data_IF_648345057211
#
_entry.id   IF_648345057211
#
_cell.length_a   1.000
_cell.length_b   1.000
_cell.length_c   1.000
_cell.angle_alpha   90.00
_cell.angle_beta   90.00
_cell.angle_gamma   90.00
#
_symmetry.space_group_name_H-M   'P 1'
#
loop_
_entity.id
_entity.type
_entity.pdbx_description
1 polymer ?
#
# COMPACT_ATOMS: atom_id res chain seq x y z
N UNK A 1 17.53 -16.17 -16.07
CA UNK A 1 16.16 -16.57 -14.94
C UNK A 1 15.70 -15.97 -15.66
N UNK A 2 14.17 -16.04 -15.38
CA UNK A 2 12.85 -15.24 -15.43
C UNK A 2 12.59 -14.25 -14.93
N UNK A 3 12.09 -13.43 -15.75
CA UNK A 3 11.57 -11.89 -15.18
C UNK A 3 10.03 -12.13 -15.60
N UNK A 4 9.38 -11.57 -14.52
CA UNK A 4 7.61 -11.67 -15.17
C UNK A 4 7.57 -9.91 -15.26
N UNK A 5 6.89 -9.74 -16.30
CA UNK A 5 6.81 -8.17 -16.87
C UNK A 5 4.93 -7.84 -16.26
N UNK A 6 5.30 -6.79 -16.21
CA UNK A 6 3.86 -6.07 -15.64
C UNK A 6 3.43 -4.50 -15.88
N UNK A 7 2.30 -4.22 -16.22
CA UNK A 7 1.95 -2.83 -15.95
C UNK A 7 0.79 -2.75 -14.80
N UNK A 8 0.54 -1.13 -15.05
CA UNK A 8 -0.33 -0.74 -14.38
C UNK A 8 -1.47 0.09 -15.59
N UNK A 9 -2.52 -0.18 -15.39
CA UNK A 9 -3.34 0.36 -16.29
C UNK A 9 -4.42 1.34 -15.49
N UNK A 10 -4.28 3.07 -16.02
CA UNK A 10 -4.71 3.84 -15.72
C UNK A 10 -6.16 4.01 -16.00
N UNK A 11 -7.55 3.87 -15.80
CA UNK A 11 -8.69 3.80 -16.42
C UNK A 11 -8.93 5.23 -17.06
N UNK A 12 -8.75 6.05 -16.37
CA UNK A 12 -9.31 7.43 -17.20
C UNK A 12 -8.25 8.19 -17.90
N UNK A 13 -7.11 8.00 -17.95
CA UNK A 13 -6.18 7.85 -18.70
C UNK A 13 -6.30 7.08 -19.92
N UNK A 14 -6.84 6.00 -20.13
CA UNK A 14 -6.57 5.25 -21.11
C UNK A 14 -5.68 4.45 -21.28
N UNK A 15 -4.41 4.35 -20.47
CA UNK A 15 -3.55 4.71 -21.28
C UNK A 15 -2.48 3.20 -19.81
N UNK A 16 -1.48 2.52 -20.23
CA UNK A 16 -0.68 2.20 -19.27
C UNK A 16 0.65 2.52 -18.91
N UNK A 17 1.00 2.37 -17.83
CA UNK A 17 2.22 2.92 -17.10
C UNK A 17 3.35 1.86 -18.08
N UNK A 18 4.26 2.87 -18.12
CA UNK A 18 5.89 1.69 -18.51
C UNK A 18 6.02 0.38 -17.63
N UNK A 19 6.03 -0.83 -19.02
CA UNK A 19 6.23 -1.78 -18.17
C UNK A 19 7.54 -2.36 -17.10
N UNK A 20 7.00 -3.09 -16.20
CA UNK A 20 8.38 -3.13 -15.18
C UNK A 20 8.34 -4.78 -15.03
N UNK A 21 9.23 -4.81 -14.32
CA UNK A 21 10.26 -6.31 -14.53
C UNK A 21 10.29 -7.25 -12.91
N UNK A 22 9.42 -8.04 -12.49
CA UNK A 22 9.71 -8.85 -10.98
C UNK A 22 9.89 -10.20 -11.29
N UNK A 23 10.48 -11.13 -10.22
CA UNK A 23 10.88 -12.35 -10.09
C UNK A 23 9.94 -12.71 -9.74
N UNK A 24 8.63 -12.45 -9.12
CA UNK A 24 7.17 -13.05 -9.14
C UNK A 24 5.91 -12.00 -8.98
N UNK A 25 5.05 -12.71 -9.22
CA UNK A 25 3.46 -11.53 -9.22
C UNK A 25 3.41 -11.44 -7.45
N UNK A 26 3.64 -12.16 -6.75
CA UNK A 26 3.69 -11.46 -5.29
C UNK A 26 4.16 -10.30 -4.99
N UNK A 27 5.53 -10.04 -5.71
CA UNK A 27 6.22 -8.56 -5.82
C UNK A 27 5.37 -7.98 -6.69
N UNK A 28 5.14 -8.16 -8.05
CA UNK A 28 4.09 -7.39 -8.36
C UNK A 28 2.77 -6.83 -7.70
N UNK A 29 2.08 -7.68 -6.87
CA UNK A 29 1.39 -7.06 -5.90
C UNK A 29 1.43 -6.41 -4.98
N UNK A 30 2.75 -6.60 -4.17
CA UNK A 30 3.48 -5.91 -2.98
C UNK A 30 3.92 -4.32 -3.40
N UNK A 31 4.77 -4.48 -4.74
CA UNK A 31 4.60 -3.20 -4.91
C UNK A 31 3.74 -2.05 -5.52
N UNK A 32 2.94 -2.53 -5.94
CA UNK A 32 1.57 -1.96 -6.41
C UNK A 32 0.27 -1.44 -5.25
N UNK A 33 0.70 -3.05 -3.81
CA UNK A 33 -0.32 -2.17 -2.60
C UNK A 33 0.56 -1.08 -1.77
N UNK A 34 2.09 -1.41 -2.10
CA UNK A 34 3.26 -0.02 -1.66
C UNK A 34 2.38 1.60 -2.29
N UNK A 35 2.32 1.33 -3.53
CA UNK A 35 1.86 2.80 -4.35
C UNK A 35 0.32 3.04 -4.21
N UNK A 36 -0.35 2.40 -3.72
CA UNK A 36 -2.01 1.92 -3.47
C UNK A 36 -1.92 2.73 -1.58
N UNK A 37 -0.94 2.49 -0.79
CA UNK A 37 -1.36 2.55 -0.02
C UNK A 37 -0.03 4.21 1.01
N UNK A 38 0.75 4.37 -0.36
CA UNK A 38 1.39 5.74 -0.46
C UNK A 38 0.50 7.12 -0.23
N UNK A 39 0.63 7.80 0.50
CA UNK A 39 -0.05 9.16 0.50
C UNK A 39 0.60 9.99 -1.09
N UNK A 40 1.85 10.00 -1.05
CA UNK A 40 2.41 11.05 -2.14
C UNK A 40 2.07 10.46 -3.55
N UNK A 41 1.55 9.14 -3.55
CA UNK A 41 0.97 7.96 -4.86
C UNK A 41 -0.05 8.62 -5.57
N UNK A 42 0.10 9.00 -6.74
CA UNK A 42 -1.26 9.03 -7.91
C UNK A 42 -2.10 8.63 -7.68
N UNK A 43 -1.75 6.78 -7.23
CA UNK A 43 -2.66 5.61 -7.08
C UNK A 43 -3.34 5.78 -5.92
N UNK A 44 -2.79 6.19 -4.87
CA UNK A 44 -3.39 6.37 -3.58
C UNK A 44 -4.34 7.47 -3.05
N UNK A 45 -4.72 8.51 -4.65
CA UNK A 45 -5.45 9.21 -4.60
C UNK A 45 -6.51 8.75 -5.51
N UNK A 46 -6.70 7.84 -6.08
CA UNK A 46 -7.46 7.44 -6.90
C UNK A 46 -6.81 5.19 -7.25
N UNK A 47 -7.29 5.07 -5.99
CA UNK A 47 -6.67 3.78 -6.45
C UNK A 47 -7.96 2.73 -7.10
N UNK A 48 -8.88 3.24 -7.03
CA UNK A 48 -10.31 2.85 -8.02
C UNK A 48 -9.60 2.60 -9.56
N UNK A 49 -8.49 3.57 -9.77
CA UNK A 49 -8.71 4.10 -11.06
C UNK A 49 -7.50 3.03 -12.16
N UNK A 50 -6.84 2.28 -10.69
CA UNK A 50 -5.67 1.41 -11.31
C UNK A 50 -5.64 0.06 -11.37
N UNK A 51 -5.00 -0.19 -12.34
CA UNK A 51 -5.57 -2.07 -12.06
C UNK A 51 -3.79 -2.71 -12.33
N UNK A 52 -3.85 -3.74 -11.81
CA UNK A 52 -1.94 -4.14 -12.13
C UNK A 52 -2.38 -5.31 -12.75
N UNK A 53 -1.59 -5.47 -14.08
CA UNK A 53 -1.46 -6.79 -15.10
C UNK A 53 -0.42 -7.39 -15.26
N UNK A 54 -0.52 -8.70 -15.26
CA UNK A 54 0.89 -9.44 -15.52
C UNK A 54 0.54 -9.66 -17.28
N UNK A 55 1.91 -9.65 -17.87
CA UNK A 55 1.98 -9.21 -19.35
C UNK A 55 2.29 -10.79 -19.96
N UNK A 56 3.67 -11.51 -19.40
CA UNK A 56 4.36 -12.10 -19.78
C UNK A 56 6.02 -12.33 -19.18
N UNK A 57 6.59 -13.03 -19.71
CA UNK A 57 7.82 -13.41 -19.26
C UNK A 57 8.91 -13.26 -20.10
N UNK A 58 10.13 -12.60 -19.50
CA UNK A 58 11.36 -12.29 -20.61
C UNK A 58 12.30 -13.25 -20.05
N UNK A 59 13.09 -14.40 -20.28
CA UNK A 59 14.14 -14.89 -20.19
C UNK A 59 15.29 -14.15 -20.45
N UNK A 60 16.01 -13.97 -19.10
CA UNK A 60 17.88 -13.25 -19.53
C UNK A 60 18.87 -14.19 -20.45
N UNK A 61 18.34 -15.80 -20.17
CA UNK A 61 19.34 -16.53 -20.94
C UNK A 61 19.42 -16.15 -22.73
N UNK A 62 17.78 -16.74 -22.80
CA UNK A 62 17.32 -17.18 -24.19
C UNK A 62 17.18 -15.96 -24.70
N UNK A 63 17.27 -14.92 -24.07
CA UNK A 63 16.35 -13.20 -25.10
C UNK A 63 15.08 -13.34 -25.28
N UNK A 64 14.37 -14.62 -24.97
CA UNK A 64 12.66 -14.65 -25.02
C UNK A 64 12.14 -14.10 -24.45
N UNK A 65 11.14 -13.64 -24.99
CA UNK A 65 9.98 -12.93 -24.49
C UNK A 65 8.72 -13.44 -24.81
N UNK A 66 8.10 -13.88 -23.63
CA UNK A 66 6.60 -14.81 -23.99
C UNK A 66 5.76 -14.27 -23.32
N UNK A 67 4.75 -13.19 -24.47
CA UNK A 67 3.36 -13.00 -23.84
C UNK A 67 2.33 -13.65 -23.53
N UNK A 68 1.64 -13.30 -22.90
CA UNK A 68 0.06 -13.78 -22.83
C UNK A 68 -0.58 -13.38 -23.82
N UNK A 69 -1.24 -14.43 -24.29
CA UNK A 69 -2.75 -14.49 -25.21
C UNK A 69 -3.33 -13.31 -24.67
N UNK A 70 -3.67 -13.11 -23.72
CA UNK A 70 -4.73 -11.74 -22.87
C UNK A 70 -3.63 -11.84 -21.40
N UNK A 71 -3.48 -10.39 -21.36
CA UNK A 71 -3.59 -9.80 -20.04
C UNK A 71 -3.95 -10.34 -19.01
N UNK A 72 -3.37 -10.74 -17.75
CA UNK A 72 -4.01 -11.23 -16.72
C UNK A 72 -4.20 -9.83 -15.61
N UNK A 73 -5.04 -9.69 -14.94
CA UNK A 73 -5.29 -8.93 -14.11
C UNK A 73 -5.35 -9.67 -12.53
N UNK A 74 -4.60 -8.72 -11.72
CA UNK A 74 -3.85 -9.06 -10.45
C UNK A 74 -4.33 -8.35 -9.20
N UNK A 75 -5.10 -7.61 -9.04
CA UNK A 75 -6.12 -6.75 -8.51
C UNK A 75 -6.14 -5.02 -8.92
N UNK A 76 -7.30 -4.87 -8.57
CA UNK A 76 -7.71 -3.33 -8.74
C UNK A 76 -7.09 -2.66 -7.34
N UNK A 77 -6.52 -1.10 -7.23
CA UNK A 77 -5.89 -0.36 -6.14
C UNK A 77 -6.99 -0.48 -5.24
N UNK A 78 -8.13 -0.66 -5.37
CA UNK A 78 -9.31 -0.20 -4.53
C UNK A 78 -9.14 -1.61 -3.47
N UNK A 79 -9.05 -2.39 -3.78
CA UNK A 79 -9.38 -4.10 -3.38
C UNK A 79 -7.92 -4.12 -2.08
N UNK A 80 -6.63 -3.28 -2.28
CA UNK A 80 -5.53 -3.35 -1.95
C UNK A 80 -5.49 -2.07 -1.43
N UNK A 81 -6.75 -0.83 -0.99
CA UNK A 81 -6.24 0.02 -0.26
C UNK A 81 -6.57 -0.26 1.53
N UNK A 82 -5.80 0.08 2.62
CA UNK A 82 -6.11 -0.09 3.93
C UNK A 82 -7.04 0.49 4.52
N UNK A 83 -7.96 0.52 5.79
CA UNK A 83 -9.06 1.03 5.90
C UNK A 83 -8.45 1.71 7.14
N UNK A 84 -8.49 2.99 7.00
CA UNK A 84 -7.98 3.60 8.30
C UNK A 84 -8.91 3.47 8.92
N UNK A 85 -8.81 2.65 10.67
CA UNK A 85 -9.98 2.76 10.91
C UNK A 85 -9.74 3.69 12.11
N UNK A 86 -10.14 5.08 12.41
CA UNK A 86 -10.25 6.23 12.87
C UNK A 86 -9.89 5.71 14.97
N UNK A 87 -8.97 5.53 15.25
CA UNK A 87 -8.90 5.58 16.54
C UNK A 87 -8.51 7.01 17.40
N UNK A 88 -10.09 7.92 17.17
CA UNK A 88 -10.03 8.95 18.08
C UNK A 88 -10.52 8.48 19.19
N UNK A 89 -9.20 8.95 20.52
CA UNK A 89 -9.44 8.39 21.56
C UNK A 89 -8.89 9.62 22.42
N UNK A 90 -9.22 10.94 23.09
CA UNK A 90 -9.50 11.23 23.84
C UNK A 90 -8.35 11.50 24.89
N UNK A 91 -6.77 12.19 24.46
CA UNK A 91 -6.01 12.31 25.84
C UNK A 91 -5.58 13.59 26.39
N UNK A 92 -7.12 14.76 26.09
CA UNK A 92 -6.92 15.82 26.43
C UNK A 92 -7.69 16.11 27.63
N UNK A 93 -8.23 15.22 28.02
CA UNK A 93 -8.91 15.27 29.73
C UNK A 93 -8.79 15.20 31.37
N UNK A 94 -6.88 14.76 31.02
CA UNK A 94 -5.97 14.78 32.24
C UNK A 94 -5.47 16.13 32.73
N UNK A 95 -5.54 17.46 32.72
CA UNK A 95 -5.08 18.74 32.26
C UNK A 95 -6.35 19.44 33.18
N UNK A 96 -6.47 19.40 34.62
CA UNK A 96 -7.09 19.94 35.56
C UNK A 96 -7.55 19.53 36.68
N UNK A 97 -6.86 19.24 37.72
CA UNK A 97 -7.27 19.55 39.15
C UNK A 97 -5.51 19.48 40.17
N UNK A 98 -5.39 20.99 39.83
CA UNK A 98 -4.24 21.15 40.93
C UNK A 98 -4.78 21.22 42.57
N UNK A 99 -4.23 20.52 43.55
CA UNK A 99 -4.34 21.52 44.74
C UNK A 99 -5.67 20.79 45.80
N UNK A 100 -4.77 19.82 46.64
CA UNK A 100 -4.95 20.32 48.30
C UNK A 100 -4.08 19.53 48.85
N UNK A 101 -3.03 20.20 49.37
CA UNK A 101 -2.01 19.36 50.38
C UNK A 101 -2.69 19.37 51.89
N UNK A 102 -2.38 18.19 52.37
CA UNK A 102 -2.93 18.11 53.95
C UNK A 102 -1.79 16.90 54.27
N UNK A 103 -0.91 17.41 55.18
CA UNK A 103 -0.19 17.13 56.26
C UNK A 103 -0.34 16.06 57.18
N UNK A 104 -0.20 14.99 56.86
CA UNK A 104 -0.03 13.70 57.83
C UNK A 104 0.56 13.98 59.19
N UNK A 105 0.38 13.99 60.34
CA UNK A 105 1.51 14.07 61.39
C UNK A 105 1.72 12.75 61.83
N UNK A 106 3.37 12.28 61.82
CA UNK A 106 3.66 11.30 62.01
C UNK A 106 3.40 10.85 63.94
N UNK A 107 2.98 10.15 63.98
CA UNK A 107 2.65 9.49 65.76
C UNK A 107 4.16 9.16 66.10
N UNK A 108 4.88 9.60 66.67
CA UNK A 108 6.29 9.27 67.59
C UNK A 108 5.91 7.98 68.64
N UNK A 109 6.40 7.44 68.58
CA UNK A 109 7.09 6.11 69.33
C UNK A 109 7.67 5.05 68.76
#
# INVERSE_FOLDING_TARGET
MQHKIFTIYDEKAGAYFPPFFLPTKNMAIREFDNLVNDPESQIHKHPQDYTLFYLGIFDDITAILTDLTSKVSLGNGLELKRQQSEISLTVDNLSSAEEVQEEIPFPSK
#
